data_IF_738894074738
#
_entry.id   IF_738894074738
#
_cell.length_a   1.000
_cell.length_b   1.000
_cell.length_c   1.000
_cell.angle_alpha   90.00
_cell.angle_beta   90.00
_cell.angle_gamma   90.00
#
_symmetry.space_group_name_H-M   'P 1'
#
loop_
_entity.id
_entity.type
_entity.pdbx_description
1 polymer ?
#
# COMPACT_ATOMS: atom_id res chain seq x y z
N UNK A 1 -12.21 -14.65 26.04
CA UNK A 1 -12.19 -15.70 25.17
C UNK A 1 -14.16 -15.37 24.15
N UNK A 2 -14.35 -14.68 24.35
CA UNK A 2 -15.81 -14.23 23.94
C UNK A 2 -15.88 -13.30 23.09
N UNK A 3 -14.81 -12.67 22.97
CA UNK A 3 -14.78 -11.79 21.49
C UNK A 3 -14.15 -12.28 19.84
N UNK A 4 -14.16 -13.52 20.46
CA UNK A 4 -13.77 -14.73 19.06
C UNK A 4 -15.11 -15.29 18.51
N UNK A 5 -16.33 -15.73 18.89
CA UNK A 5 -17.04 -16.23 18.16
C UNK A 5 -17.97 -14.73 17.24
N UNK A 6 -17.91 -13.85 17.97
CA UNK A 6 -18.67 -12.71 16.82
C UNK A 6 -18.08 -11.98 15.28
N UNK A 7 -18.72 -11.83 14.17
CA UNK A 7 -18.07 -11.20 13.22
C UNK A 7 -17.46 -10.44 13.52
N UNK A 8 -16.98 -9.60 14.38
CA UNK A 8 -15.99 -8.90 14.93
C UNK A 8 -14.82 -9.53 15.32
N UNK A 9 -15.03 -10.60 15.62
CA UNK A 9 -13.84 -11.61 15.70
C UNK A 9 -12.93 -12.54 14.52
N UNK A 10 -13.91 -12.83 13.81
CA UNK A 10 -13.70 -12.94 12.29
C UNK A 10 -12.94 -12.05 11.24
N UNK A 11 -13.41 -10.76 11.41
CA UNK A 11 -12.48 -9.77 10.96
C UNK A 11 -11.36 -9.66 11.58
N UNK A 12 -11.40 -9.76 13.04
CA UNK A 12 -9.70 -9.51 13.38
C UNK A 12 -8.82 -10.45 12.99
N UNK A 13 -9.40 -11.74 13.10
CA UNK A 13 -8.75 -13.25 12.93
C UNK A 13 -8.31 -12.80 11.51
N UNK A 14 -8.74 -12.62 10.20
CA UNK A 14 -8.58 -12.68 9.20
C UNK A 14 -7.15 -11.16 9.32
N UNK A 15 -7.64 -9.63 9.64
CA UNK A 15 -7.24 -8.80 9.62
C UNK A 15 -5.59 -8.67 10.39
N UNK A 16 -5.83 -9.51 11.47
CA UNK A 16 -4.41 -9.16 12.21
C UNK A 16 -2.98 -9.74 11.38
N UNK A 17 -3.07 -10.77 10.59
CA UNK A 17 -1.86 -11.39 10.15
C UNK A 17 -1.65 -10.17 8.76
N UNK A 18 -2.47 -9.87 8.09
CA UNK A 18 -2.56 -9.00 7.47
C UNK A 18 -1.96 -7.66 7.88
N UNK A 19 -2.09 -6.88 9.16
CA UNK A 19 -1.73 -5.69 9.65
C UNK A 19 -0.15 -6.34 10.11
N UNK A 20 0.07 -7.46 10.64
CA UNK A 20 1.48 -8.24 10.63
C UNK A 20 2.18 -8.03 9.90
N UNK A 21 1.76 -8.51 8.84
CA UNK A 21 2.41 -8.44 7.21
C UNK A 21 2.84 -7.33 6.62
N UNK A 22 2.07 -6.27 6.76
CA UNK A 22 2.04 -4.38 6.60
C UNK A 22 3.17 -4.32 7.50
N UNK A 23 3.32 -4.26 8.96
CA UNK A 23 4.07 -3.88 9.93
C UNK A 23 5.63 -4.55 9.98
N UNK A 24 5.19 -6.03 8.76
CA UNK A 24 7.02 -6.53 8.83
C UNK A 24 7.46 -5.42 7.70
N UNK A 25 6.60 -5.55 6.75
CA UNK A 25 7.00 -4.86 5.49
C UNK A 25 7.49 -3.35 6.33
N UNK A 26 7.32 -2.37 6.92
CA UNK A 26 7.74 -1.04 7.02
C UNK A 26 8.79 -0.77 8.29
N UNK A 27 8.98 -2.35 9.20
CA UNK A 27 10.18 -2.60 9.62
C UNK A 27 11.17 -2.98 8.73
N UNK A 28 11.47 -3.75 7.65
CA UNK A 28 12.39 -4.09 6.97
C UNK A 28 12.91 -2.40 6.19
N UNK A 29 11.51 -1.87 5.93
CA UNK A 29 12.09 -0.82 5.45
C UNK A 29 12.91 0.36 6.49
N UNK A 30 12.68 0.55 7.28
CA UNK A 30 13.60 0.71 8.55
C UNK A 30 14.86 0.22 8.26
N UNK A 31 14.81 -0.94 9.17
CA UNK A 31 16.20 -1.74 8.75
C UNK A 31 16.72 -1.30 7.85
N UNK A 32 16.37 -1.16 6.25
CA UNK A 32 17.10 -0.71 5.11
C UNK A 32 17.74 0.07 5.01
N UNK A 33 16.88 1.50 5.59
CA UNK A 33 17.41 2.56 5.41
C UNK A 33 19.00 2.72 6.83
N UNK A 34 18.43 2.28 8.03
CA UNK A 34 19.57 1.76 8.52
C UNK A 34 21.07 0.99 8.30
N UNK A 35 20.58 0.42 7.52
CA UNK A 35 21.89 -0.11 7.02
C UNK A 35 22.67 0.45 5.94
N UNK A 36 21.74 1.15 5.11
CA UNK A 36 22.36 1.86 3.99
C UNK A 36 22.77 3.75 5.14
N UNK A 37 22.70 3.67 5.91
CA UNK A 37 22.70 4.92 6.27
C UNK A 37 23.91 4.95 6.93
N UNK A 38 24.30 3.84 7.66
CA UNK A 38 26.03 3.78 7.93
C UNK A 38 27.13 4.00 6.66
N UNK A 39 26.35 4.26 5.31
CA UNK A 39 27.70 4.19 4.48
C UNK A 39 27.36 6.14 4.06
N UNK A 40 26.47 6.87 4.59
CA UNK A 40 26.35 8.31 4.57
C UNK A 40 25.39 8.70 4.28
N UNK A 41 25.17 10.03 4.24
CA UNK A 41 24.04 10.83 3.89
C UNK A 41 23.40 10.41 2.19
N UNK A 42 24.57 10.79 1.02
CA UNK A 42 24.52 10.29 -0.08
C UNK A 42 23.77 8.81 -0.40
N UNK A 43 24.10 7.97 0.50
CA UNK A 43 23.40 6.70 -0.61
C UNK A 43 22.10 6.63 0.44
N UNK A 44 21.95 7.48 1.78
CA UNK A 44 20.49 6.94 2.07
C UNK A 44 19.84 7.93 1.25
N UNK A 45 19.92 9.28 0.96
CA UNK A 45 19.33 9.76 -0.13
C UNK A 45 19.14 9.16 -1.63
N UNK A 46 20.03 8.62 -1.87
CA UNK A 46 20.30 7.52 -3.02
C UNK A 46 19.00 6.93 -2.89
N UNK A 47 19.06 5.67 -1.98
CA UNK A 47 18.66 4.60 -1.61
C UNK A 47 16.50 5.00 -1.48
N UNK A 48 16.68 6.47 -0.84
CA UNK A 48 15.45 6.72 -1.11
C UNK A 48 14.25 7.06 -2.16
N UNK A 49 15.76 8.19 -2.69
CA UNK A 49 15.09 8.27 -4.16
C UNK A 49 14.71 7.46 -4.78
N UNK A 50 15.42 6.27 -5.29
CA UNK A 50 15.39 5.18 -5.71
C UNK A 50 14.19 4.21 -5.54
N UNK A 51 14.26 4.56 -4.38
CA UNK A 51 13.17 3.51 -3.22
C UNK A 51 11.70 4.23 -3.87
N UNK A 52 11.82 5.51 -3.85
CA UNK A 52 10.04 6.28 -4.25
C UNK A 52 9.82 6.22 -5.95
N UNK A 53 11.41 5.97 -6.48
CA UNK A 53 10.94 5.43 -8.07
C UNK A 53 10.31 4.32 -8.37
N UNK A 54 10.70 3.65 -7.28
CA UNK A 54 10.18 2.09 -7.53
C UNK A 54 9.14 1.91 -6.98
N UNK A 55 8.71 2.62 -5.95
CA UNK A 55 7.41 2.66 -5.41
C UNK A 55 6.26 2.88 -6.65
N UNK A 56 6.46 4.20 -7.87
CA UNK A 56 5.79 4.73 -8.16
C UNK A 56 5.37 3.33 -9.75
N UNK A 57 6.87 3.06 -9.64
CA UNK A 57 6.38 1.96 -10.94
C UNK A 57 5.67 0.68 -10.20
N UNK A 58 5.67 0.42 -9.15
CA UNK A 58 4.99 -0.44 -8.19
C UNK A 58 3.69 -0.41 -8.45
N UNK A 59 3.19 0.61 -7.95
CA UNK A 59 1.92 1.69 -8.50
C UNK A 59 1.17 1.16 -9.61
N UNK A 60 1.51 0.50 -10.98
CA UNK A 60 0.91 0.43 -12.18
C UNK A 60 0.80 -0.94 -11.95
N UNK A 61 0.91 -1.98 -11.10
CA UNK A 61 1.11 -3.37 -11.08
C UNK A 61 0.35 -3.45 -9.93
N UNK A 62 -0.21 -3.11 -8.59
CA UNK A 62 -0.30 -2.73 -7.64
C UNK A 62 -2.14 -3.06 -7.42
N UNK A 63 -2.67 -2.72 -8.59
CA UNK A 63 -4.42 -3.57 -9.18
C UNK A 63 -4.60 -4.79 -9.42
N UNK A 64 -3.32 -5.58 -9.31
CA UNK A 64 -2.94 -7.02 -9.62
C UNK A 64 -3.70 -7.74 -8.21
N UNK A 65 -2.87 -7.15 -7.65
CA UNK A 65 -3.41 -8.02 -6.17
C UNK A 65 -5.13 -7.91 -5.59
N UNK A 66 -6.01 -6.70 -5.46
CA UNK A 66 -7.15 -6.27 -5.58
C UNK A 66 -7.85 -7.07 -6.06
N UNK A 67 -7.71 -7.13 -7.39
CA UNK A 67 -8.74 -7.32 -8.68
C UNK A 67 -8.49 -9.50 -8.27
N UNK A 68 -7.39 -9.86 -8.15
CA UNK A 68 -6.92 -11.26 -7.76
C UNK A 68 -7.87 -11.85 -6.81
N UNK A 69 -7.88 -10.71 -5.70
CA UNK A 69 -8.28 -10.86 -4.61
C UNK A 69 -10.15 -10.90 -4.42
N UNK A 70 -10.54 -10.09 -4.81
CA UNK A 70 -12.03 -9.61 -5.39
C UNK A 70 -12.39 -10.59 -6.21
N UNK A 71 -12.36 -11.18 -7.03
CA UNK A 71 -12.29 -11.97 -7.79
C UNK A 71 -12.48 -13.80 -7.22
N UNK A 72 -11.51 -13.55 -6.58
CA UNK A 72 -11.08 -15.39 -6.12
C UNK A 72 -12.26 -15.32 -5.14
N UNK A 73 -12.43 -14.38 -4.01
CA UNK A 73 -13.64 -14.19 -2.71
C UNK A 73 -14.98 -14.30 -3.39
N UNK A 74 -15.09 -13.85 -4.47
CA UNK A 74 -16.51 -14.21 -4.60
C UNK A 74 -16.67 -15.62 -5.53
N UNK A 75 -15.47 -15.68 -6.45
CA UNK A 75 -15.98 -17.40 -6.82
C UNK A 75 -15.45 -18.46 -5.58
N UNK A 76 -15.03 -18.30 -4.60
CA UNK A 76 -14.74 -18.96 -3.32
C UNK A 76 -16.51 -18.69 -2.75
N UNK A 77 -16.59 -17.27 -2.71
CA UNK A 77 -18.51 -17.66 -1.96
C UNK A 77 -19.20 -18.56 -3.16
N UNK A 78 -19.09 -18.34 -4.47
CA UNK A 78 -20.10 -18.55 -5.45
C UNK A 78 -19.50 -20.50 -5.50
N UNK A 79 -19.11 -21.11 -4.75
CA UNK A 79 -18.40 -22.62 -5.02
C UNK A 79 -18.29 -22.73 -5.87
N UNK A 80 -17.43 -21.97 -7.05
CA UNK A 80 -16.87 -22.29 -8.44
C UNK A 80 -16.17 -23.05 -8.69
N UNK A 81 -16.33 -24.15 -9.13
CA UNK A 81 -15.17 -25.32 -9.37
C UNK A 81 -13.87 -24.59 -10.06
N UNK A 82 -13.77 -23.69 -10.72
CA UNK A 82 -11.83 -23.18 -11.03
C UNK A 82 -11.53 -21.63 -10.45
N UNK A 83 -11.83 -21.77 -8.34
CA UNK A 83 -11.62 -20.25 -8.13
C UNK A 83 -10.03 -20.18 -8.40
N UNK A 84 -8.64 -20.72 -9.22
CA UNK A 84 -7.77 -20.49 -9.21
C UNK A 84 -7.27 -19.70 -10.67
N UNK A 85 -8.94 -19.53 -11.44
CA UNK A 85 -8.88 -19.21 -12.38
C UNK A 85 -8.37 -17.54 -12.17
N UNK A 86 -8.61 -16.50 -11.34
CA UNK A 86 -8.64 -15.22 -11.63
C UNK A 86 -6.66 -14.79 -11.29
N UNK A 87 -6.39 -16.06 -10.51
CA UNK A 87 -5.15 -16.36 -10.30
C UNK A 87 -4.66 -16.33 -11.05
N UNK A 88 -4.75 -17.28 -12.27
CA UNK A 88 -3.75 -17.44 -13.54
C UNK A 88 -4.01 -16.24 -14.38
N UNK A 89 -4.80 -15.96 -14.32
CA UNK A 89 -5.28 -14.68 -15.66
C UNK A 89 -3.93 -13.55 -14.41
N UNK A 90 -4.60 -13.28 -13.27
CA UNK A 90 -3.18 -12.12 -12.91
C UNK A 90 -2.18 -12.34 -13.17
N UNK A 91 -1.15 -13.66 -12.88
CA UNK A 91 0.16 -14.05 -13.77
C UNK A 91 0.30 -13.68 -14.69
N UNK A 92 -0.29 -14.36 -15.36
CA UNK A 92 -0.32 -13.86 -16.90
C UNK A 92 -0.46 -12.38 -17.12
N UNK A 93 -1.22 -11.82 -16.85
CA UNK A 93 -1.20 -10.37 -16.92
C UNK A 93 0.24 -9.40 -16.36
N UNK A 94 0.51 -9.87 -15.24
CA UNK A 94 1.56 -9.70 -14.40
C UNK A 94 3.11 -9.82 -15.22
N UNK A 95 2.66 -10.94 -15.75
CA UNK A 95 4.17 -11.01 -16.61
C UNK A 95 4.23 -9.56 -17.83
N UNK A 96 2.83 -10.41 -18.59
CA UNK A 96 2.98 -9.34 -19.94
C UNK A 96 3.55 -7.70 -19.41
N UNK A 97 3.00 -7.31 -18.70
CA UNK A 97 3.02 -6.15 -18.14
C UNK A 97 4.56 -5.46 -17.29
N UNK A 98 4.64 -6.42 -16.08
CA UNK A 98 5.90 -6.08 -15.77
C UNK A 98 7.21 -6.47 -15.92
N UNK A 99 7.38 -7.53 -17.29
CA UNK A 99 8.36 -7.86 -17.70
C UNK A 99 8.70 -6.97 -18.92
N UNK A 100 8.28 -6.04 -19.60
CA UNK A 100 8.55 -5.24 -20.81
C UNK A 100 9.17 -3.67 -20.12
N UNK A 101 7.93 -3.98 -18.49
CA UNK A 101 7.68 -2.21 -17.96
C UNK A 101 9.22 -2.49 -17.46
N UNK A 102 9.38 -3.51 -16.62
CA UNK A 102 11.31 -3.60 -16.02
C UNK A 102 12.18 -3.43 -16.94
N UNK A 103 12.14 -3.91 -18.42
CA UNK A 103 13.02 -3.84 -19.15
C UNK A 103 13.12 -2.48 -19.36
N UNK A 104 12.04 -1.76 -20.02
CA UNK A 104 11.95 -0.75 -20.25
C UNK A 104 12.83 0.47 -18.97
N UNK A 105 12.30 0.52 -17.66
CA UNK A 105 12.59 1.14 -16.91
C UNK A 105 13.80 0.96 -16.46
N UNK A 106 14.42 -0.44 -16.25
CA UNK A 106 15.83 -0.54 -16.34
C UNK A 106 16.58 -0.09 -17.51
N UNK A 107 16.44 0.58 -18.81
CA UNK A 107 17.07 1.02 -19.57
C UNK A 107 17.17 2.62 -19.11
N UNK A 108 15.42 2.84 -18.64
CA UNK A 108 15.06 4.59 -18.55
C UNK A 108 15.30 4.98 -17.43
N UNK A 109 16.31 4.29 -16.35
CA UNK A 109 16.75 4.66 -14.77
C UNK A 109 17.52 5.99 -14.82
N UNK A 110 18.16 6.23 -15.52
CA UNK A 110 18.79 8.07 -15.56
C UNK A 110 17.86 8.74 -15.21
N UNK A 111 16.71 8.66 -16.35
CA UNK A 111 15.87 9.69 -16.59
C UNK A 111 14.72 9.15 -16.04
N UNK A 112 14.42 8.46 -15.06
CA UNK A 112 13.46 8.32 -14.23
C UNK A 112 13.54 8.72 -13.04
N UNK A 113 14.40 8.82 -12.40
CA UNK A 113 15.60 9.24 -11.22
C UNK A 113 15.97 10.70 -11.70
N UNK A 114 16.47 10.66 -12.53
CA UNK A 114 16.40 12.51 -13.17
C UNK A 114 15.12 13.27 -12.76
N UNK A 115 14.18 12.81 -12.83
CA UNK A 115 13.35 13.71 -12.43
C UNK A 115 12.41 13.80 -11.28
N UNK A 116 13.11 13.51 -10.26
CA UNK A 116 13.17 13.17 -8.79
C UNK A 116 14.16 14.33 -8.14
N UNK A 117 15.25 13.98 -8.55
CA UNK A 117 16.77 14.53 -7.92
C UNK A 117 17.47 15.02 -9.31
N UNK A 118 18.05 15.87 -8.99
CA UNK A 118 18.81 16.63 -10.27
C UNK A 118 20.52 16.67 -9.22
N UNK A 119 20.83 16.12 -8.24
CA UNK A 119 22.25 16.08 -7.44
C UNK A 119 22.65 15.03 -8.00
N UNK A 120 23.92 14.96 -9.04
CA UNK A 120 24.79 14.12 -9.77
C UNK A 120 25.35 12.98 -8.65
N UNK A 121 25.87 13.43 -7.59
CA UNK A 121 26.01 11.71 -6.42
C UNK A 121 24.69 11.30 -6.11
N UNK A 122 23.44 12.04 -5.26
CA UNK A 122 22.76 11.18 -4.80
C UNK A 122 22.21 10.63 -6.57
N UNK A 123 21.91 11.09 -7.15
CA UNK A 123 21.58 10.54 -8.67
C UNK A 123 22.19 9.27 -8.95
N UNK A 124 23.45 8.66 -8.94
CA UNK A 124 24.42 7.90 -9.72
C UNK A 124 24.07 7.16 -8.55
N UNK A 125 23.96 6.95 -7.32
CA UNK A 125 23.62 6.04 -6.44
C UNK A 125 22.00 5.58 -6.73
N UNK A 126 21.23 6.51 -6.66
CA UNK A 126 19.68 5.76 -6.98
C UNK A 126 19.54 5.23 -8.38
N UNK A 127 20.25 5.60 -9.28
CA UNK A 127 20.09 4.67 -10.87
C UNK A 127 20.35 3.27 -10.68
N UNK A 128 22.13 3.18 -10.17
CA UNK A 128 22.58 1.65 -9.31
C UNK A 128 21.12 1.22 -8.38
N UNK A 129 20.94 1.58 -7.29
CA UNK A 129 19.77 1.06 -6.71
C UNK A 129 18.83 0.52 -7.36
N UNK A 130 18.10 1.36 -7.84
CA UNK A 130 17.01 1.47 -8.56
C UNK A 130 17.02 0.10 -9.90
N UNK A 131 18.00 0.14 -10.65
CA UNK A 131 17.99 -0.98 -11.34
C UNK A 131 18.03 -2.40 -10.72
N UNK A 132 19.17 -2.28 -10.21
CA UNK A 132 18.56 -4.00 -8.83
C UNK A 132 16.84 -3.89 -8.61
N UNK A 133 16.05 -2.91 -8.03
CA UNK A 133 15.21 -2.89 -7.90
C UNK A 133 14.22 -3.37 -9.00
N UNK A 134 14.20 -2.30 -10.09
CA UNK A 134 13.31 -3.04 -11.15
C UNK A 134 13.08 -4.21 -11.94
N UNK A 135 14.14 -5.14 -11.83
CA UNK A 135 14.45 -6.36 -11.95
C UNK A 135 13.16 -7.16 -10.95
N UNK A 136 13.05 -6.71 -9.81
CA UNK A 136 12.34 -7.38 -9.40
C UNK A 136 10.73 -7.01 -9.08
N UNK A 137 10.50 -6.13 -10.05
CA UNK A 137 9.22 -5.64 -10.07
C UNK A 137 8.16 -6.35 -10.88
N UNK A 138 8.76 -7.70 -11.78
CA UNK A 138 8.00 -9.06 -12.20
C UNK A 138 7.83 -9.65 -11.18
N UNK A 139 9.18 -9.76 -9.94
CA UNK A 139 8.51 -10.86 -9.06
C UNK A 139 7.44 -10.26 -7.87
N UNK A 140 7.36 -8.79 -7.95
CA UNK A 140 6.54 -8.09 -6.90
C UNK A 140 5.25 -8.44 -7.75
N UNK A 141 4.84 -8.17 -8.95
CA UNK A 141 3.83 -8.38 -9.93
C UNK A 141 2.83 -9.15 -9.37
N UNK A 142 3.55 -11.31 -9.62
CA UNK A 142 3.27 -12.21 -9.18
C UNK A 142 3.18 -12.56 -8.26
N UNK A 143 4.04 -11.88 -7.13
CA UNK A 143 3.81 -12.19 -6.04
C UNK A 143 2.42 -11.16 -5.21
N UNK A 144 2.08 -9.80 -5.86
CA UNK A 144 0.72 -9.55 -5.28
C UNK A 144 -0.40 -10.65 -5.80
N UNK A 145 -0.55 -11.52 -7.27
CA UNK A 145 -1.45 -11.93 -7.49
C UNK A 145 -1.67 -12.98 -6.92
N UNK A 146 -0.70 -13.95 -6.21
CA UNK A 146 -0.99 -14.82 -4.75
C UNK A 146 -1.25 -14.31 -3.58
N UNK A 147 -0.56 -13.45 -3.05
CA UNK A 147 -1.64 -12.49 -2.07
C UNK A 147 -2.52 -12.45 -2.06
N UNK A 148 -2.88 -11.49 -3.32
CA UNK A 148 -4.37 -11.51 -4.01
C UNK A 148 -5.05 -12.68 -4.25
N UNK A 149 -4.84 -13.96 -4.07
CA UNK A 149 -5.48 -15.16 -4.13
C UNK A 149 -5.76 -15.97 -2.82
N UNK A 150 -5.16 -15.80 -1.67
CA UNK A 150 -4.66 -16.57 -0.35
C UNK A 150 -4.92 -15.33 0.04
N UNK A 151 -5.40 -14.77 0.26
CA UNK A 151 -5.81 -12.95 0.88
C UNK A 151 -7.70 -13.83 0.08
N UNK A 152 -8.22 -13.74 -0.78
CA UNK A 152 -9.54 -14.08 -1.12
C UNK A 152 -10.10 -15.47 -0.84
N UNK A 153 -9.15 -15.76 -0.74
CA UNK A 153 -9.26 -17.43 0.19
C UNK A 153 -9.47 -17.63 1.77
N UNK A 154 -9.13 -16.20 2.19
CA UNK A 154 -9.21 -16.00 3.61
C UNK A 154 -8.02 -16.59 4.40
N UNK A 155 -7.43 -17.36 4.02
CA UNK A 155 -5.82 -18.10 4.57
C UNK A 155 -4.97 -17.25 4.95
N UNK A 156 -4.84 -15.32 5.27
CA UNK A 156 -3.80 -14.46 5.68
C UNK A 156 -2.86 -15.02 6.36
N UNK A 157 -3.14 -16.09 7.48
CA UNK A 157 -1.94 -16.69 8.22
C UNK A 157 -0.59 -17.18 7.03
N UNK A 158 -0.85 -17.35 5.96
CA UNK A 158 0.18 -18.09 4.70
C UNK A 158 0.47 -16.76 4.26
N UNK A 159 -0.01 -15.78 4.16
CA UNK A 159 0.79 -14.46 3.84
C UNK A 159 1.46 -14.24 4.80
N UNK A 160 1.36 -13.96 5.66
CA UNK A 160 1.94 -13.64 7.06
C UNK A 160 3.36 -14.35 7.58
N UNK A 161 3.22 -15.36 7.50
CA UNK A 161 4.43 -16.77 7.40
C UNK A 161 5.29 -16.49 6.29
N UNK A 162 4.90 -16.33 5.40
CA UNK A 162 5.83 -16.12 3.93
C UNK A 162 6.20 -14.87 3.98
N UNK A 163 5.75 -13.47 4.08
CA UNK A 163 6.21 -12.35 3.92
C UNK A 163 7.16 -12.37 5.04
N UNK A 164 6.96 -12.54 5.76
CA UNK A 164 8.05 -12.49 7.25
C UNK A 164 9.25 -13.44 7.05
N UNK A 165 8.92 -14.77 6.38
CA UNK A 165 10.19 -15.33 6.34
C UNK A 165 11.14 -14.59 4.62
N UNK A 166 10.36 -14.15 3.94
CA UNK A 166 11.00 -13.46 2.81
C UNK A 166 11.83 -12.07 3.38
N UNK A 167 10.92 -11.17 4.35
CA UNK A 167 11.50 -9.70 4.63
C UNK A 167 13.01 -10.35 5.99
N UNK A 168 13.27 -11.85 6.52
CA UNK A 168 14.00 -12.17 6.99
C UNK A 168 15.15 -12.19 6.64
N UNK A 169 14.80 -12.94 4.74
CA UNK A 169 16.07 -13.26 4.32
C UNK A 169 16.79 -11.77 3.76
N UNK A 170 15.38 -11.09 3.50
CA UNK A 170 16.12 -9.42 2.99
C UNK A 170 17.16 -8.93 3.73
N UNK A 171 16.84 -8.70 5.12
CA UNK A 171 17.66 -8.22 5.76
C UNK A 171 19.41 -9.23 5.67
N UNK A 172 19.17 -10.57 5.93
CA UNK A 172 20.50 -11.18 5.43
C UNK A 172 21.26 -11.03 4.15
N UNK A 173 20.63 -10.52 2.92
CA UNK A 173 21.22 -10.80 2.00
C UNK A 173 21.46 -9.53 2.04
N UNK A 174 20.19 -8.21 1.68
CA UNK A 174 21.44 -6.89 2.30
C UNK A 174 22.16 -6.58 2.48
N UNK A 175 22.56 -6.79 4.58
CA UNK A 175 23.32 -6.78 4.71
C UNK A 175 24.65 -7.08 4.14
N UNK A 176 24.78 -8.59 4.19
CA UNK A 176 25.69 -9.54 2.70
C UNK A 176 25.70 -8.57 2.01
N UNK A 177 25.28 -7.70 1.14
CA UNK A 177 25.86 -7.39 0.11
C UNK A 177 26.30 -5.80 0.27
N UNK A 178 25.47 -5.15 1.15
CA UNK A 178 25.88 -3.98 1.54
C UNK A 178 27.43 -3.77 1.90
N UNK A 179 27.82 -4.72 2.79
CA UNK A 179 29.43 -4.49 3.43
C UNK A 179 30.17 -6.01 3.06
N UNK A 180 29.48 -6.71 1.95
CA UNK A 180 30.11 -7.58 1.46
C UNK A 180 31.36 -9.20 2.79
N UNK A 181 29.94 -9.20 3.10
CA UNK A 181 29.94 -9.97 4.33
C UNK A 181 29.82 -11.94 4.21
N UNK A 182 30.64 -12.44 4.49
CA UNK A 182 30.94 -14.21 3.81
C UNK A 182 31.57 -14.37 2.59
N UNK A 183 32.20 -13.26 2.06
CA UNK A 183 32.75 -13.43 0.71
C UNK A 183 32.10 -13.05 -0.31
N UNK A 184 31.21 -12.18 -0.45
CA UNK A 184 30.15 -11.59 -0.93
C UNK A 184 30.90 -10.42 -1.39
N UNK A 185 30.93 -9.80 -2.59
CA UNK A 185 30.93 -8.55 -3.41
C UNK A 185 30.42 -7.23 -2.12
N UNK A 186 31.30 -6.55 -1.94
CA UNK A 186 31.15 -4.96 -1.04
C UNK A 186 30.11 -3.80 -2.55
N UNK A 187 29.25 -4.25 -2.28
CA UNK A 187 27.88 -3.62 -3.26
C UNK A 187 27.31 -2.29 -2.97
N UNK A 188 27.88 -2.13 -1.56
CA UNK A 188 27.79 -0.21 -1.07
C UNK A 188 26.35 -0.69 -1.17
N UNK A 189 25.71 0.70 -1.30
CA UNK A 189 23.90 1.20 -1.38
C UNK A 189 23.45 0.32 -2.56
N UNK A 190 23.80 -0.11 -3.74
CA UNK A 190 23.40 -0.90 -4.92
C UNK A 190 23.13 -2.36 -3.83
N UNK A 191 23.92 -2.58 -3.15
CA UNK A 191 23.65 -4.05 -1.97
C UNK A 191 22.30 -4.11 -1.56
N UNK A 192 21.44 -3.59 -0.84
CA UNK A 192 20.32 -3.01 -0.69
C UNK A 192 19.29 -3.45 -1.22
N UNK A 193 19.51 -3.22 -2.41
CA UNK A 193 18.84 -2.79 -3.83
C UNK A 193 18.48 -4.75 -4.25
N UNK A 194 19.94 -4.87 -4.51
CA UNK A 194 20.56 -6.80 -5.32
C UNK A 194 19.61 -7.34 -4.03
N UNK A 195 19.71 -7.42 -2.53
CA UNK A 195 19.59 -7.84 -1.15
C UNK A 195 18.17 -8.14 -1.43
N UNK A 196 17.48 -6.97 -1.48
CA UNK A 196 15.46 -6.96 -1.69
C UNK A 196 15.34 -7.90 -2.95
N UNK A 197 16.17 -7.75 -3.79
CA UNK A 197 15.61 -8.00 -5.39
C UNK A 197 15.34 -9.90 -5.10
N UNK A 198 16.54 -10.54 -4.92
CA UNK A 198 16.87 -11.46 -4.40
C UNK A 198 16.03 -12.36 -3.59
N UNK A 199 15.60 -11.83 -2.32
CA UNK A 199 14.97 -11.86 -1.24
C UNK A 199 13.32 -12.03 -2.21
N UNK A 200 12.55 -11.32 -3.07
CA UNK A 200 11.70 -10.87 -3.56
C UNK A 200 11.66 -12.28 -4.27
N UNK A 201 12.75 -12.59 -5.13
CA UNK A 201 12.83 -13.99 -6.14
C UNK A 201 12.47 -14.97 -5.71
N UNK A 202 13.30 -15.42 -4.39
CA UNK A 202 13.14 -16.62 -3.59
C UNK A 202 11.90 -16.07 -2.72
N UNK A 203 10.56 -15.36 -2.45
CA UNK A 203 9.54 -15.47 -1.86
C UNK A 203 8.84 -15.84 -3.12
N UNK A 204 8.55 -15.57 -3.84
CA UNK A 204 8.19 -16.40 -5.90
C UNK A 204 8.44 -17.35 -5.48
N UNK A 205 9.33 -18.13 -5.27
CA UNK A 205 9.46 -19.60 -5.52
C UNK A 205 9.19 -20.49 -4.20
N UNK A 206 8.92 -19.58 -3.12
CA UNK A 206 8.16 -20.04 -2.17
C UNK A 206 6.92 -20.09 -2.43
N UNK A 207 6.06 -19.06 -2.54
CA UNK A 207 4.55 -18.58 -2.85
C UNK A 207 4.18 -19.81 -4.36
N UNK A 208 5.22 -20.21 -5.03
CA UNK A 208 4.57 -20.54 -5.99
C UNK A 208 4.33 -22.31 -5.63
N UNK A 209 5.74 -22.95 -4.87
CA UNK A 209 5.89 -24.00 -4.17
C UNK A 209 4.54 -24.45 -3.12
N UNK A 210 4.26 -23.52 -2.34
CA UNK A 210 3.38 -23.10 -1.82
C UNK A 210 1.46 -23.30 -2.32
N UNK A 211 1.35 -22.62 -3.42
CA UNK A 211 0.38 -22.56 -4.25
C UNK A 211 -0.11 -23.69 -4.60
N UNK A 212 0.97 -24.60 -5.59
CA UNK A 212 1.27 -25.87 -6.13
C UNK A 212 0.50 -26.74 -5.73
N UNK A 213 0.14 -26.49 -4.37
CA UNK A 213 -0.35 -27.70 -3.25
C UNK A 213 -1.48 -27.55 -2.62
N UNK A 214 -1.92 -26.39 -3.00
CA UNK A 214 -3.71 -25.95 -3.01
C UNK A 214 -4.45 -27.00 -4.27
N UNK A 215 -5.26 -28.06 -4.12
CA UNK A 215 -5.35 -28.82 -5.35
C UNK A 215 -6.11 -27.93 -6.28
N UNK A 216 -6.67 -26.73 -5.94
CA UNK A 216 -7.40 -25.69 -7.27
C UNK A 216 -6.17 -25.29 -8.09
N UNK A 217 -4.98 -25.21 -7.76
CA UNK A 217 -3.62 -24.37 -8.30
C UNK A 217 -2.61 -25.60 -9.01
N UNK A 218 -2.96 -26.59 -8.68
CA UNK A 218 -2.39 -27.81 -8.93
C UNK A 218 -1.55 -27.63 -10.35
N UNK A 219 -2.75 -27.19 -11.28
CA UNK A 219 -2.44 -26.78 -12.95
C UNK A 219 -1.69 -25.55 -13.21
N UNK A 220 -1.36 -24.66 -12.61
CA UNK A 220 -0.50 -23.09 -12.23
C UNK A 220 0.08 -22.87 -13.79
N UNK A 221 0.81 -23.96 -14.25
CA UNK A 221 1.68 -23.54 -15.14
C UNK A 221 0.85 -24.06 -16.57
N UNK A 222 -0.04 -24.71 -16.86
CA UNK A 222 -0.40 -25.62 -17.53
C UNK A 222 -2.16 -25.00 -17.98
N UNK A 223 -2.52 -23.85 -17.09
CA UNK A 223 -3.63 -23.43 -17.47
C UNK A 223 -4.06 -22.39 -18.25
N UNK A 224 -4.35 -22.03 -19.47
CA UNK A 224 -4.23 -20.74 -19.97
C UNK A 224 -5.87 -20.26 -19.32
N UNK A 225 -6.04 -18.91 -19.15
CA UNK A 225 -6.81 -17.82 -18.83
C UNK A 225 -7.78 -17.69 -20.16
N UNK A 226 -9.10 -17.67 -19.88
CA UNK A 226 -9.87 -17.73 -21.42
C UNK A 226 -9.78 -15.88 -21.49
N UNK A 227 -10.20 -15.41 -22.26
CA UNK A 227 -10.24 -14.01 -22.81
C UNK A 227 -11.40 -13.34 -21.72
N UNK A 228 -12.63 -14.00 -20.97
CA UNK A 228 -13.19 -13.15 -20.11
C UNK A 228 -12.45 -12.48 -19.30
N UNK A 229 -11.74 -14.12 -18.71
CA UNK A 229 -11.18 -13.47 -17.62
C UNK A 229 -10.44 -12.82 -17.13
N UNK A 230 -9.47 -12.73 -18.68
CA UNK A 230 -8.25 -11.54 -18.62
C UNK A 230 -8.39 -10.20 -18.99
N UNK A 231 -10.15 -9.93 -19.32
CA UNK A 231 -10.77 -8.62 -19.47
C UNK A 231 -11.28 -8.20 -18.30
N UNK A 232 -11.89 -8.96 -17.35
CA UNK A 232 -12.45 -8.89 -16.29
C UNK A 232 -11.45 -8.38 -15.01
N UNK A 233 -10.37 -9.28 -15.82
CA UNK A 233 -9.47 -8.98 -14.26
C UNK A 233 -8.30 -8.03 -14.49
N UNK A 234 -7.84 -7.15 -15.73
CA UNK A 234 -7.97 -5.86 -16.24
C UNK A 234 -8.16 -5.15 -15.81
N UNK A 235 -10.28 -4.79 -15.86
CA UNK A 235 -11.15 -4.04 -15.83
C UNK A 235 -11.21 -3.58 -14.41
N UNK A 236 -10.09 -4.57 -13.66
CA UNK A 236 -10.39 -4.35 -11.75
C UNK A 236 -9.01 -4.06 -11.60
N UNK A 237 -8.13 -4.44 -12.22
CA UNK A 237 -6.72 -4.06 -11.65
C UNK A 237 -6.67 -2.68 -12.32
N UNK A 238 -7.21 -1.97 -13.80
CA UNK A 238 -6.32 -1.16 -14.22
C UNK A 238 -6.66 0.25 -13.20
N UNK A 239 -7.86 0.40 -12.79
CA UNK A 239 -9.00 1.22 -11.64
C UNK A 239 -7.89 1.56 -10.61
N UNK A 240 -7.67 0.69 -10.23
CA UNK A 240 -7.08 0.51 -8.89
C UNK A 240 -5.25 0.82 -9.20
N UNK A 241 -4.68 0.44 -10.26
CA UNK A 241 -3.49 0.61 -10.15
C UNK A 241 -3.36 2.10 -10.62
N UNK A 242 -4.40 2.80 -11.52
CA UNK A 242 -4.11 4.06 -11.56
C UNK A 242 -4.51 5.06 -10.22
N UNK A 243 -5.52 4.71 -9.41
CA UNK A 243 -5.42 4.99 -8.55
C UNK A 243 -4.26 5.32 -7.41
N UNK A 244 -3.44 4.32 -7.70
CA UNK A 244 -1.95 4.23 -6.47
C UNK A 244 -0.73 4.75 -7.27
N UNK A 245 -1.28 5.17 -8.56
CA UNK A 245 0.05 5.74 -9.33
C UNK A 245 -0.60 6.97 -8.46
N UNK A 246 -1.83 8.11 -9.21
CA UNK A 246 -1.72 8.99 -8.85
C UNK A 246 -1.62 9.51 -7.67
N UNK A 247 -2.23 8.40 -6.64
CA UNK A 247 -2.06 8.49 -4.98
C UNK A 247 -0.60 8.80 -4.68
N UNK A 248 0.76 8.72 -5.15
CA UNK A 248 1.91 8.38 -4.91
C UNK A 248 2.60 9.92 -5.41
N UNK A 249 1.73 10.18 -6.80
CA UNK A 249 1.93 11.62 -7.55
C UNK A 249 1.42 12.64 -6.56
N UNK A 250 0.42 12.37 -5.87
CA UNK A 250 -0.20 13.55 -5.41
C UNK A 250 0.38 13.65 -3.70
N UNK A 251 1.25 13.20 -3.14
CA UNK A 251 2.51 13.09 -2.63
C UNK A 251 3.25 14.21 -2.87
N UNK A 252 3.89 13.73 -3.86
CA UNK A 252 5.09 14.47 -4.83
C UNK A 252 4.73 15.96 -4.47
N UNK A 253 3.64 16.14 -5.17
CA UNK A 253 2.57 17.43 -5.19
C UNK A 253 2.68 17.68 -3.65
N UNK A 254 1.90 16.98 -2.97
CA UNK A 254 2.05 17.64 -1.62
C UNK A 254 3.32 18.22 -0.99
N UNK A 255 4.46 17.44 -1.34
CA UNK A 255 5.92 17.56 -1.00
C UNK A 255 6.84 19.26 -1.55
N UNK A 256 5.97 19.15 -2.96
CA UNK A 256 6.09 20.24 -3.51
C UNK A 256 5.67 21.46 -3.16
N UNK A 257 4.36 21.74 -2.58
CA UNK A 257 3.53 22.52 -2.14
C UNK A 257 4.25 23.14 -0.81
N UNK A 258 4.61 21.93 -0.10
CA UNK A 258 5.50 22.17 1.49
C UNK A 258 6.68 23.11 1.49
N UNK A 259 7.51 22.06 -0.26
CA UNK A 259 8.65 23.21 -0.19
C UNK A 259 8.83 24.62 -0.06
N UNK A 260 7.89 24.85 -1.01
CA UNK A 260 7.43 26.41 -1.14
C UNK A 260 7.11 26.93 0.22
N UNK A 261 6.98 26.68 1.55
CA UNK A 261 6.66 27.21 2.75
C UNK A 261 7.93 26.74 3.59
N UNK A 262 8.90 26.67 3.14
CA UNK A 262 10.06 26.56 3.52
C UNK A 262 10.61 25.25 4.04
N UNK A 263 11.80 25.19 4.34
CA UNK A 263 12.41 23.94 5.06
C UNK A 263 11.55 23.68 6.27
N UNK A 264 11.24 23.92 6.97
CA UNK A 264 10.73 23.58 8.51
C UNK A 264 9.29 22.83 8.24
N UNK A 265 8.22 23.87 7.61
CA UNK A 265 7.57 22.77 6.88
C UNK A 265 7.71 21.31 6.27
N UNK A 266 8.81 21.56 5.71
CA UNK A 266 9.28 20.39 5.01
C UNK A 266 9.25 19.04 6.25
N UNK A 267 10.36 19.84 6.64
CA UNK A 267 10.53 18.59 8.04
C UNK A 267 9.74 18.16 9.11
N UNK A 268 8.81 18.69 9.00
CA UNK A 268 7.58 18.64 10.02
C UNK A 268 6.66 17.98 9.20
N UNK A 269 6.23 18.33 7.88
CA UNK A 269 5.35 17.93 7.06
C UNK A 269 6.15 16.31 6.59
N UNK A 270 6.75 16.51 6.30
CA UNK A 270 7.24 14.80 6.15
C UNK A 270 7.23 13.84 7.44
N UNK A 271 7.36 14.18 8.70
CA UNK A 271 7.38 13.61 10.02
C UNK A 271 5.85 13.10 10.22
N UNK A 272 4.99 14.13 9.76
CA UNK A 272 4.00 13.73 10.18
C UNK A 272 3.04 12.95 9.17
N UNK A 273 3.68 12.67 7.69
CA UNK A 273 3.11 12.52 6.49
C UNK A 273 3.89 10.59 6.86
N UNK A 274 4.68 10.54 7.19
CA UNK A 274 5.53 9.08 7.73
C UNK A 274 4.64 8.75 8.91
N UNK A 275 4.44 9.48 10.15
CA UNK A 275 3.63 8.78 11.14
C UNK A 275 2.25 8.53 10.20
N UNK A 276 1.15 9.18 9.91
CA UNK A 276 0.36 9.18 9.03
C UNK A 276 0.31 7.31 8.71
N UNK A 277 1.50 7.31 7.55
CA UNK A 277 1.73 6.11 6.32
C UNK A 277 1.40 4.65 7.69
N UNK A 278 2.60 5.46 9.04
CA UNK A 278 2.19 3.93 9.53
C UNK A 278 1.20 3.60 10.43
N UNK A 279 0.21 4.67 10.81
CA UNK A 279 -0.88 4.88 11.85
C UNK A 279 -1.81 4.42 10.75
N UNK A 280 -2.29 4.40 9.66
CA UNK A 280 -3.44 3.75 8.96
C UNK A 280 -3.13 2.34 8.38
N UNK A 281 -2.11 1.50 8.68
CA UNK A 281 -1.78 0.07 8.05
C UNK A 281 -2.50 -0.28 8.58
N UNK A 282 -3.55 -0.24 9.95
CA UNK A 282 -3.81 -1.19 10.55
C UNK A 282 -5.61 -1.17 10.01
N UNK A 283 -5.69 0.12 9.71
CA UNK A 283 -7.05 0.73 9.00
C UNK A 283 -7.57 -0.02 7.84
N UNK A 284 -6.01 -0.23 6.82
CA UNK A 284 -5.83 -1.09 5.43
C UNK A 284 -5.71 -2.40 5.84
N UNK A 285 -5.04 -3.09 6.93
CA UNK A 285 -5.40 -4.47 6.96
C UNK A 285 -6.96 -4.89 7.57
N UNK A 286 -7.64 -4.18 8.27
CA UNK A 286 -9.00 -4.47 8.47
C UNK A 286 -9.69 -4.05 7.08
N UNK A 287 -9.99 -3.13 5.94
CA UNK A 287 -10.23 -3.26 4.91
C UNK A 287 -9.80 -4.54 4.17
N UNK A 288 -9.08 -4.98 3.52
CA UNK A 288 -8.13 -6.37 3.06
C UNK A 288 -8.97 -7.37 3.84
N UNK A 289 -9.18 -7.56 4.49
CA UNK A 289 -9.76 -8.49 5.38
C UNK A 289 -11.52 -8.34 4.54
N UNK A 290 -11.93 -7.05 4.86
CA UNK A 290 -13.55 -6.45 4.48
C UNK A 290 -13.13 -6.79 3.14
N UNK A 291 -12.56 -6.83 2.21
CA UNK A 291 -12.56 -6.99 0.75
C UNK A 291 -12.53 -8.51 0.50
N UNK A 292 -12.41 -9.19 1.04
CA UNK A 292 -12.25 -10.34 1.16
C UNK A 292 -13.99 -11.53 1.35
N UNK A 293 -14.01 -10.43 2.81
CA UNK A 293 -15.35 -11.42 3.44
C UNK A 293 -16.78 -10.63 2.84
N UNK A 294 -16.94 -9.56 2.12
CA UNK A 294 -17.61 -8.75 1.40
C UNK A 294 -17.80 -9.23 0.03
N UNK A 295 -16.57 -10.08 -0.74
CA UNK A 295 -16.70 -10.84 -2.27
C UNK A 295 -17.36 -11.98 -2.14
N UNK A 296 -16.85 -12.92 -0.89
CA UNK A 296 -17.30 -14.19 -0.68
C UNK A 296 -18.62 -13.98 -0.47
N UNK A 297 -19.23 -12.92 0.41
CA UNK A 297 -21.00 -12.66 0.68
C UNK A 297 -21.46 -12.68 -0.68
N UNK A 298 -20.74 -11.78 -0.98
CA UNK A 298 -21.64 -11.64 -2.61
C UNK A 298 -21.64 -12.93 -3.73
N UNK A 299 -20.05 -13.72 -3.79
CA UNK A 299 -20.18 -14.63 -4.36
C UNK A 299 -21.39 -15.96 -3.94
N UNK A 300 -21.90 -15.98 -2.66
CA UNK A 300 -23.16 -16.64 -2.02
C UNK A 300 -24.44 -16.49 -2.03
N UNK A 301 -24.82 -15.35 -2.97
CA UNK A 301 -25.66 -13.90 -3.32
C UNK A 301 -26.42 -13.48 -1.69
N UNK A 302 -25.25 -13.74 -0.82
CA UNK A 302 -25.46 -12.61 0.66
C UNK A 302 -25.56 -11.60 0.39
N UNK A 303 -26.78 -10.52 -0.21
CA UNK A 303 -26.16 -9.40 -0.50
C UNK A 303 -26.37 -8.37 1.03
N UNK A 304 -27.16 -9.05 2.19
CA UNK A 304 -27.33 -8.41 3.23
C UNK A 304 -26.41 -8.81 4.22
N UNK A 305 -25.72 -9.69 4.02
CA UNK A 305 -24.66 -10.13 4.71
C UNK A 305 -23.39 -9.05 4.42
N UNK A 306 -23.00 -9.28 3.36
CA UNK A 306 -21.93 -8.36 2.20
C UNK A 306 -21.92 -6.76 3.15
N UNK A 307 -23.10 -5.96 2.86
CA UNK A 307 -23.33 -5.01 3.59
C UNK A 307 -23.15 -5.17 5.04
N UNK A 308 -23.11 -5.83 5.77
CA UNK A 308 -23.14 -5.78 7.52
C UNK A 308 -21.64 -6.12 7.63
N UNK A 309 -20.55 -6.98 6.57
CA UNK A 309 -19.31 -7.38 6.93
C UNK A 309 -18.65 -6.11 6.77
N UNK A 310 -18.34 -5.19 5.53
CA UNK A 310 -18.33 -3.43 5.64
C UNK A 310 -18.41 -3.05 6.81
N UNK A 311 -19.67 -3.06 7.65
CA UNK A 311 -20.12 -1.97 8.54
C UNK A 311 -19.51 -2.52 9.85
N UNK A 312 -19.54 -4.00 9.94
CA UNK A 312 -18.18 -4.66 11.35
C UNK A 312 -17.12 -4.36 11.25
N UNK A 313 -16.54 -4.56 9.87
CA UNK A 313 -15.02 -4.29 10.01
C UNK A 313 -14.63 -2.87 9.61
N UNK A 314 -15.59 -1.75 10.01
CA UNK A 314 -15.65 -0.01 9.86
C UNK A 314 -15.65 0.14 11.28
N UNK A 315 -16.47 -1.14 12.06
CA UNK A 315 -16.56 -0.50 13.57
C UNK A 315 -15.44 -0.83 14.12
N UNK A 316 -14.67 -2.35 13.88
CA UNK A 316 -13.54 -2.69 14.42
C UNK A 316 -12.50 -1.63 14.37
N UNK A 317 -12.19 -1.03 12.92
CA UNK A 317 -10.75 -0.33 12.39
C UNK A 317 -11.62 1.57 13.23
N UNK A 318 -12.74 1.71 13.47
CA UNK A 318 -12.78 3.01 13.64
C UNK A 318 -12.47 2.95 15.55
N UNK A 319 -12.63 2.13 15.93
CA UNK A 319 -11.86 1.61 17.30
C UNK A 319 -10.48 1.62 17.53
N UNK A 320 -10.01 0.47 16.58
CA UNK A 320 -8.74 0.56 16.66
C UNK A 320 -7.61 1.87 16.33
N UNK A 321 -8.31 2.31 15.33
CA UNK A 321 -7.51 3.90 14.97
C UNK A 321 -7.72 4.47 16.19
N UNK A 322 -9.08 4.94 16.62
CA UNK A 322 -9.49 6.16 17.83
C UNK A 322 -8.31 5.27 18.93
N UNK A 323 -7.82 4.64 19.23
CA UNK A 323 -6.71 3.96 20.56
C UNK A 323 -5.23 4.56 19.95
N UNK A 324 -5.22 4.14 18.67
CA UNK A 324 -3.61 4.58 17.92
C UNK A 324 -3.52 6.11 18.00
N UNK A 325 -4.62 6.64 17.62
CA UNK A 325 -4.83 8.39 17.52
C UNK A 325 -4.68 8.96 18.99
N UNK A 326 -4.59 8.26 19.86
CA UNK A 326 -5.01 9.12 21.20
C UNK A 326 -3.61 10.16 21.62
N UNK A 327 -2.22 8.90 21.90
CA UNK A 327 -1.37 9.88 21.92
C UNK A 327 -0.78 10.85 21.10
N UNK A 328 -1.54 10.97 19.87
CA UNK A 328 -1.31 12.25 19.23
C UNK A 328 -2.17 13.30 19.36
N UNK A 329 -3.27 13.26 20.08
CA UNK A 329 -4.24 14.04 21.07
C UNK A 329 -3.77 15.15 22.08
N UNK A 330 -3.65 13.62 22.70
CA UNK A 330 -2.92 13.92 24.39
C UNK A 330 -1.66 14.78 24.44
N UNK A 331 -0.18 13.78 24.00
CA UNK A 331 0.64 14.14 24.11
C UNK A 331 1.80 14.50 22.89
N UNK A 332 1.18 15.81 22.12
CA UNK A 332 1.64 15.93 20.33
C UNK A 332 3.10 16.30 20.86
N UNK A 333 3.59 16.73 22.21
CA UNK A 333 5.08 17.37 22.02
C UNK A 333 5.79 16.86 22.28
N UNK A 334 5.95 15.17 23.50
CA UNK A 334 6.30 14.03 23.70
C UNK A 334 6.84 13.08 22.40
N UNK A 335 5.75 13.29 21.39
CA UNK A 335 6.00 12.42 20.06
C UNK A 335 6.57 13.15 19.06
N UNK A 336 6.78 14.49 18.96
CA UNK A 336 7.64 15.51 18.10
C UNK A 336 8.77 15.78 18.88
N UNK A 337 9.50 15.79 19.99
CA UNK A 337 10.69 15.83 20.48
C UNK A 337 11.15 14.33 20.64
N UNK A 338 10.81 13.26 19.79
CA UNK A 338 11.58 11.87 19.41
C UNK A 338 12.26 12.91 17.95
N UNK A 339 11.98 13.81 17.07
CA UNK A 339 12.31 13.80 16.02
C UNK A 339 12.64 15.48 15.86
N UNK A 340 12.55 16.17 16.67
CA UNK A 340 13.04 17.54 16.58
C UNK A 340 13.74 17.70 18.50
N UNK A 341 14.68 18.29 18.11
CA UNK A 341 15.02 19.00 19.16
C UNK A 341 15.17 20.23 19.46
N UNK A 342 14.57 21.23 18.39
CA UNK A 342 14.32 22.50 17.85
C UNK A 342 12.59 22.72 18.67
N UNK A 343 12.42 23.77 19.68
CA UNK A 343 11.51 24.16 20.44
C UNK A 343 10.42 24.63 19.25
N UNK A 344 10.80 25.03 18.53
CA UNK A 344 10.15 25.84 17.05
C UNK A 344 9.88 24.77 16.49
N UNK A 345 10.28 23.81 15.66
CA UNK A 345 9.75 23.06 14.74
C UNK A 345 8.90 22.23 16.10
N UNK A 346 8.75 22.06 17.14
CA UNK A 346 7.55 21.37 17.94
C UNK A 346 6.34 22.11 17.93
N UNK A 347 6.51 23.25 18.47
CA UNK A 347 5.21 24.06 17.91
C UNK A 347 4.66 24.36 16.95
N UNK A 348 5.96 24.36 16.01
CA UNK A 348 4.86 24.35 14.64
C UNK A 348 3.93 22.61 14.18
N UNK A 349 4.55 21.52 14.24
CA UNK A 349 4.07 20.27 14.33
C UNK A 349 2.80 20.06 15.01
N UNK A 350 2.78 20.73 16.42
CA UNK A 350 2.14 20.69 17.79
C UNK A 350 0.63 20.77 16.84
N UNK A 351 -0.52 21.23 16.28
CA UNK A 351 -1.57 20.82 15.91
C UNK A 351 -1.81 20.81 15.02
N UNK A 352 -1.13 20.53 13.71
CA UNK A 352 -0.88 19.76 12.38
C UNK A 352 -0.75 18.11 13.12
N UNK A 353 -0.20 17.65 14.22
CA UNK A 353 -0.16 16.67 14.84
C UNK A 353 -1.38 16.01 15.16
N UNK A 354 -1.90 16.80 16.52
CA UNK A 354 -3.11 16.74 16.90
C UNK A 354 -4.30 16.36 15.11
N UNK A 355 -4.26 17.11 14.40
CA UNK A 355 -4.97 17.40 13.23
C UNK A 355 -5.18 16.38 12.76
N UNK A 356 -3.76 15.82 12.42
CA UNK A 356 -3.68 14.21 11.90
C UNK A 356 -4.02 12.93 13.00
N UNK A 357 -4.08 12.66 14.37
CA UNK A 357 -4.47 12.40 15.35
C UNK A 357 -6.10 12.13 14.82
N UNK A 358 -7.15 13.31 14.42
CA UNK A 358 -8.41 13.20 14.26
C UNK A 358 -8.51 12.62 12.83
N UNK A 359 -7.25 13.10 11.90
CA UNK A 359 -8.12 12.54 10.78
C UNK A 359 -8.08 11.48 10.49
N UNK A 360 -6.94 10.48 10.97
CA UNK A 360 -6.56 9.05 10.86
C UNK A 360 -8.18 8.47 11.39
N UNK A 361 -8.53 8.88 12.32
CA UNK A 361 -10.10 8.57 13.38
C UNK A 361 -10.90 8.38 12.02
N UNK A 362 -11.10 9.27 11.37
CA UNK A 362 -12.42 9.52 10.46
C UNK A 362 -11.78 8.91 8.92
N UNK A 363 -10.79 8.60 8.63
CA UNK A 363 -10.10 8.12 7.71
C UNK A 363 -10.47 6.72 7.92
N UNK A 364 -11.02 5.56 8.79
CA UNK A 364 -11.87 4.80 8.77
C UNK A 364 -12.21 4.16 7.77
N UNK A 365 -13.42 5.23 7.47
CA UNK A 365 -14.03 4.54 6.54
C UNK A 365 -13.72 4.50 5.28
N UNK A 366 -13.01 6.03 4.92
CA UNK A 366 -12.29 5.46 3.78
C UNK A 366 -11.80 4.61 3.41
N UNK A 367 -10.61 4.06 4.19
CA UNK A 367 -9.98 2.74 4.29
C UNK A 367 -10.78 1.13 4.16
N UNK A 368 -11.45 1.15 4.85
CA UNK A 368 -12.32 0.46 5.01
C UNK A 368 -13.07 -0.26 4.21
N UNK A 369 -13.95 0.96 3.85
CA UNK A 369 -15.01 0.85 2.94
C UNK A 369 -14.80 0.80 1.44
N UNK A 370 -13.34 1.74 0.94
CA UNK A 370 -13.11 1.45 -0.07
C UNK A 370 -12.60 -0.29 -0.59
N UNK A 371 -11.65 -0.52 0.43
CA UNK A 371 -11.75 -2.10 0.06
C UNK A 371 -12.25 -2.95 0.48
N UNK A 372 -13.74 -2.79 0.76
CA UNK A 372 -15.01 -3.64 0.69
C UNK A 372 -15.91 -3.05 -0.77
N UNK A 373 -15.64 -1.98 -1.30
CA UNK A 373 -16.33 -1.10 -2.62
C UNK A 373 -15.87 -2.62 -3.27
N UNK A 374 -13.86 -2.72 -3.24
CA UNK A 374 -13.14 -3.38 -4.17
C UNK A 374 -13.82 -5.19 -4.18
N UNK A 375 -13.84 -5.36 -2.92
CA UNK A 375 -14.51 -6.93 -3.31
C UNK A 375 -15.93 -6.94 -3.18
N UNK A 376 -16.46 -5.84 -3.80
CA UNK A 376 -17.98 -6.12 -4.77
C UNK A 376 -17.20 -5.48 -6.29
N UNK A 377 -16.29 -5.78 -6.84
CA UNK A 377 -16.07 -5.33 -8.28
C UNK A 377 -16.06 -3.77 -8.51
N UNK A 378 -16.64 -2.87 -7.69
CA UNK A 378 -16.74 -1.58 -7.90
C UNK A 378 -15.51 -0.98 -7.53
N UNK A 379 -14.21 -1.34 -8.19
CA UNK A 379 -12.99 -0.54 -8.30
C UNK A 379 -12.76 0.77 -8.79
N UNK A 380 -13.54 1.09 -10.45
CA UNK A 380 -14.29 2.16 -10.82
C UNK A 380 -14.36 3.75 -10.34
N UNK A 381 -15.64 2.97 -8.53
CA UNK A 381 -16.12 3.91 -8.30
C UNK A 381 -15.03 4.45 -6.72
N UNK A 382 -14.56 2.84 -6.43
CA UNK A 382 -13.14 3.72 -5.57
C UNK A 382 -12.36 4.87 -5.84
N UNK A 383 -11.76 4.59 -7.30
CA UNK A 383 -10.46 5.47 -8.30
C UNK A 383 -11.51 6.85 -8.62
N UNK A 384 -12.98 6.86 -8.58
CA UNK A 384 -12.95 8.41 -9.22
C UNK A 384 -13.05 8.94 -7.97
N UNK A 385 -13.60 8.47 -6.91
CA UNK A 385 -13.91 8.97 -5.30
C UNK A 385 -12.65 9.49 -4.77
N UNK A 386 -11.88 8.58 -4.84
CA UNK A 386 -10.67 8.94 -4.22
C UNK A 386 -9.94 9.90 -5.05
N UNK A 387 -9.61 10.01 -6.44
CA UNK A 387 -8.58 10.62 -7.34
C UNK A 387 -9.74 12.25 -7.73
N UNK A 388 -10.99 12.22 -7.20
CA UNK A 388 -11.54 13.57 -7.46
C UNK A 388 -11.56 14.25 -5.97
N UNK A 389 -11.91 13.38 -5.25
CA UNK A 389 -11.24 14.17 -3.97
C UNK A 389 -9.99 14.54 -3.85
N UNK A 390 -8.83 13.87 -3.76
CA UNK A 390 -7.85 14.28 -3.82
C UNK A 390 -6.89 15.59 -4.79
N UNK A 391 -7.73 15.45 -5.79
CA UNK A 391 -6.84 15.87 -6.79
C UNK A 391 -8.20 17.20 -7.41
N UNK A 392 -9.21 17.50 -7.22
CA UNK A 392 -9.89 18.43 -7.62
C UNK A 392 -10.27 19.26 -6.26
N UNK A 393 -10.20 18.49 -5.54
CA UNK A 393 -10.45 19.14 -4.16
C UNK A 393 -9.30 19.27 -3.01
N UNK A 394 -8.46 18.31 -2.68
CA UNK A 394 -7.56 18.61 -2.21
C UNK A 394 -6.44 19.31 -2.19
N UNK A 395 -5.77 19.39 -3.45
CA UNK A 395 -4.28 20.16 -3.76
C UNK A 395 -4.78 20.97 -4.31
N UNK A 396 -6.25 21.39 -4.99
CA UNK A 396 -6.12 22.84 -5.05
C UNK A 396 -6.18 23.94 -4.10
N UNK A 397 -7.30 23.20 -3.04
CA UNK A 397 -7.21 23.70 -1.83
C UNK A 397 -6.12 23.95 -0.97
N UNK A 398 -5.46 22.65 -0.98
CA UNK A 398 -4.31 22.99 -0.27
C UNK A 398 -3.62 24.19 -0.65
N UNK A 399 -3.17 23.99 -1.47
CA UNK A 399 -2.08 25.47 -2.58
C UNK A 399 -2.93 26.60 -2.34
N UNK A 400 -4.37 26.39 -2.66
CA UNK A 400 -5.09 27.69 -2.25
C UNK A 400 -5.00 28.58 -0.67
N UNK A 401 -5.47 27.75 0.37
CA UNK A 401 -5.26 28.08 1.80
C UNK A 401 -4.02 28.06 2.25
N UNK A 402 -2.81 27.06 1.80
CA UNK A 402 -1.65 26.95 2.20
C UNK A 402 -0.82 27.71 1.96
N UNK A 403 -0.92 28.11 0.80
CA UNK A 403 0.34 29.64 0.19
C UNK A 403 -0.19 30.67 -0.48
N UNK A 404 -1.73 30.71 -0.90
CA UNK A 404 -2.21 32.06 -1.49
C UNK A 404 -2.90 32.69 -0.39
N UNK A 405 -3.20 31.91 1.09
CA UNK A 405 -3.89 33.16 2.00
C UNK A 405 -2.87 32.85 3.11
N UNK A 406 -1.85 32.31 3.00
CA UNK A 406 -0.95 32.65 4.03
C UNK A 406 -0.99 32.03 5.10
N UNK A 407 -1.90 30.65 4.86
CA UNK A 407 -1.82 29.77 6.16
C UNK A 407 -0.91 28.80 6.73
N UNK A 408 0.05 28.67 6.00
CA UNK A 408 1.05 27.63 5.97
C UNK A 408 0.60 26.45 5.80
N UNK A 409 1.64 26.07 6.94
CA UNK A 409 1.81 24.39 7.19
C UNK A 409 0.03 23.77 7.55
N UNK A 410 -0.10 25.13 8.35
CA UNK A 410 -1.49 24.73 9.55
C UNK A 410 -2.94 24.51 8.37
N UNK A 411 -2.14 25.92 7.59
CA UNK A 411 -3.82 25.85 6.56
C UNK A 411 -4.04 24.55 5.44
N UNK A 412 -2.57 24.27 5.55
CA UNK A 412 -2.54 23.08 4.50
C UNK A 412 -3.47 21.47 5.12
N UNK A 413 -3.01 21.65 6.56
CA UNK A 413 -3.22 20.12 7.37
C UNK A 413 -5.22 20.89 7.79
N UNK A 414 -5.51 21.59 8.15
CA UNK A 414 -6.76 21.77 8.26
C UNK A 414 -7.53 21.79 6.43
N UNK A 415 -6.98 21.70 5.63
CA UNK A 415 -7.52 21.25 4.12
C UNK A 415 -7.49 19.49 4.00
N UNK A 416 -6.39 19.13 4.49
CA UNK A 416 -6.22 17.89 4.53
C UNK A 416 -6.98 17.07 5.77
N UNK A 417 -7.68 17.93 6.72
CA UNK A 417 -8.58 17.06 7.49
C UNK A 417 -10.02 17.48 6.66
N UNK A 418 -10.48 18.39 5.80
CA UNK A 418 -11.73 18.83 5.25
C UNK A 418 -11.91 17.18 4.41
N UNK A 419 -10.67 17.25 3.24
CA UNK A 419 -10.28 16.40 2.58
C UNK A 419 -10.70 14.94 2.82
N UNK A 420 -10.58 14.21 4.28
CA UNK A 420 -10.57 13.29 4.65
C UNK A 420 -11.83 12.96 5.19
N UNK A 421 -12.42 13.89 5.95
CA UNK A 421 -13.80 14.02 5.65
C UNK A 421 -15.04 14.33 5.08
N UNK A 422 -14.49 15.07 3.83
CA UNK A 422 -15.59 14.61 2.47
C UNK A 422 -15.17 12.90 2.05
N UNK A 423 -13.97 12.90 2.15
CA UNK A 423 -13.61 11.24 1.44
C UNK A 423 -14.32 10.15 2.05
N UNK A 424 -14.51 10.12 3.39
CA UNK A 424 -15.01 9.55 4.61
C UNK A 424 -16.43 9.32 4.21
N UNK A 425 -16.63 10.55 4.23
CA UNK A 425 -18.61 10.43 4.05
C UNK A 425 -18.99 9.82 2.82
N UNK A 426 -18.00 10.27 1.37
CA UNK A 426 -18.83 10.17 0.35
C UNK A 426 -18.64 8.51 0.09
N UNK A 427 -17.57 7.76 1.04
CA UNK A 427 -17.45 5.90 0.88
C UNK A 427 -17.99 5.85 1.50
N UNK A 428 -18.66 6.15 3.05
CA UNK A 428 -20.25 5.83 3.69
C UNK A 428 -21.34 5.67 2.90
N UNK A 429 -21.79 7.23 2.31
CA UNK A 429 -22.60 7.35 1.58
C UNK A 429 -23.15 6.85 0.29
N UNK A 430 -21.50 6.04 -0.67
CA UNK A 430 -21.66 4.70 -1.44
C UNK A 430 -22.49 3.74 -1.12
N UNK A 431 -21.66 3.20 0.09
CA UNK A 431 -21.54 2.46 0.89
C UNK A 431 -23.36 2.17 1.29
N UNK A 432 -24.16 2.81 1.86
CA UNK A 432 -25.16 2.61 2.19
C UNK A 432 -26.34 3.33 0.74
N UNK A 433 -25.88 3.60 -0.23
CA UNK A 433 -27.08 3.71 -1.48
C UNK A 433 -26.98 2.17 -1.98
N UNK A 434 -25.98 1.42 -1.80
CA UNK A 434 -26.11 -0.11 -1.70
C UNK A 434 -25.92 -0.14 -3.46
N UNK A 435 -26.07 1.17 -4.34
CA UNK A 435 -26.01 0.90 -5.95
C UNK A 435 -25.09 -0.63 -6.23
N UNK A 436 -23.88 -0.44 -5.81
CA UNK A 436 -22.44 -1.54 -5.70
C UNK A 436 -23.56 -2.90 -5.80
N UNK A 437 -24.43 -3.28 -5.21
CA UNK A 437 -25.26 -4.60 -4.80
C UNK A 437 -25.54 -5.15 -6.49
N UNK A 438 -26.07 -4.02 -7.32
CA UNK A 438 -26.43 -4.55 -8.58
C UNK A 438 -25.40 -5.12 -9.86
N UNK A 439 -25.31 -5.85 -10.48
CA UNK A 439 -24.30 -6.50 -11.00
C UNK A 439 -24.43 -5.96 -12.00
N UNK A 440 -22.96 -5.69 -12.60
CA UNK A 440 -22.36 -4.29 -13.33
C UNK A 440 -23.00 -4.67 -14.91
N UNK A 441 -23.85 -4.81 -15.48
CA UNK A 441 -24.72 -5.06 -16.84
C UNK A 441 -23.67 -4.95 -18.02
#
# INVERSE_FOLDING_TARGET
>A
MLFVAGRHGKVMSLAFPIMLGMLSQSMLNLIDAALVGRLGEVALAGVGVGGYAMFMLTAIVFGLSSSVQSQTAQHEGASHTNIAQPLHAGLMIGLVVALPLSLWAWWQAPLLVGLITQTADVQSVAVEYFRWRVVSLTAIALTLCFRGYWNGRQQTHLYLRIIVAVHLLNVVASAGLIYGLAGLPAMGASGAGAGTTLSLFVGLVVWYWVSIKDTPCSALLTYLPNRTTLKATLALAVPHSIQQLWFAAGYAVLFWLLSQLGTASVAVGHVLINLSLLLILPGVGLGVAAMSLVGEAIGRDAQKEAHRWGLDALSVAWLLLTILALPMLLIPESILGVFFDSQELIALGKLPLQLTGIMIIFDAAALVLAQALMGAGAQRTVMTLTLGMQWLLFLPLAWWVGIELDQGLLGIWLMQLLYRLLNSAGFLWVWQRRQWLAPAL
#
